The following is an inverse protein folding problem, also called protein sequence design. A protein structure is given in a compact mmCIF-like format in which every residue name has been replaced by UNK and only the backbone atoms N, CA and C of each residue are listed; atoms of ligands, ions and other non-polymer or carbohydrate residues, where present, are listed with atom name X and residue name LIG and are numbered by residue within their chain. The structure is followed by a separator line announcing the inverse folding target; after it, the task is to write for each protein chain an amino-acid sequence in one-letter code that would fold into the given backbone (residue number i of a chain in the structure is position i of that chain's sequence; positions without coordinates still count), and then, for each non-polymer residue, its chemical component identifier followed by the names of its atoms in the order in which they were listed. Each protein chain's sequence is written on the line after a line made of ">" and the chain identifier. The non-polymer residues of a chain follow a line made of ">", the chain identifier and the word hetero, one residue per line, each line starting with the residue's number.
data_IF_423658318875
#
_entry.id   IF_423658318875
#
_cell.length_a   1.000
_cell.length_b   1.000
_cell.length_c   1.000
_cell.angle_alpha   90.00
_cell.angle_beta   90.00
_cell.angle_gamma   90.00
#
_symmetry.space_group_name_H-M   'P 1'
#
loop_
_entity.id
_entity.type
_entity.pdbx_description
1 polymer ?
#
# COMPACT_ATOMS: atom_id res chain seq x y z
N UNK A 1 -3.96 10.73 9.14
CA UNK A 1 -4.05 11.50 7.25
C UNK A 1 -3.00 12.52 7.11
N UNK A 2 -3.08 13.56 7.98
CA UNK A 2 -2.75 15.10 8.05
C UNK A 2 -1.38 15.42 7.10
N UNK A 3 -0.35 15.10 7.74
CA UNK A 3 0.93 15.04 7.19
C UNK A 3 1.05 14.09 5.54
N UNK A 4 0.43 13.38 5.07
CA UNK A 4 0.78 12.91 3.76
C UNK A 4 -0.01 13.49 2.93
N UNK A 5 -1.29 14.25 3.27
CA UNK A 5 -1.99 15.13 2.33
C UNK A 5 -1.24 16.38 2.43
N UNK A 6 -0.20 16.74 3.26
CA UNK A 6 0.42 17.88 3.18
C UNK A 6 2.19 17.84 2.51
N UNK A 7 2.10 16.08 2.14
CA UNK A 7 3.53 15.80 1.20
C UNK A 7 2.65 16.78 -0.16
N UNK A 8 4.22 17.59 -0.71
CA UNK A 8 3.46 18.27 -2.31
C UNK A 8 3.78 17.25 -3.04
N UNK A 9 2.72 17.96 -4.37
CA UNK A 9 2.33 16.97 -5.77
C UNK A 9 3.29 16.49 -6.68
N UNK A 10 4.40 17.94 -6.21
CA UNK A 10 5.83 17.95 -7.37
C UNK A 10 7.36 17.59 -6.85
N UNK A 11 7.48 17.96 -5.76
CA UNK A 11 8.78 17.70 -5.33
C UNK A 11 8.95 16.14 -5.69
N UNK A 12 8.21 15.21 -5.27
CA UNK A 12 8.64 13.62 -5.52
C UNK A 12 7.79 12.83 -6.89
N UNK A 13 7.43 13.67 -7.76
CA UNK A 13 6.68 13.13 -8.80
C UNK A 13 7.41 12.22 -9.55
N UNK A 14 9.06 12.36 -9.86
CA UNK A 14 10.01 11.43 -10.09
C UNK A 14 10.56 10.07 -8.89
N UNK A 15 9.99 10.21 -7.82
CA UNK A 15 10.68 9.23 -6.84
C UNK A 15 10.12 8.31 -6.68
N UNK A 16 10.71 6.93 -6.38
CA UNK A 16 10.21 5.72 -5.60
C UNK A 16 9.94 6.10 -4.28
N UNK A 17 8.95 5.63 -3.55
CA UNK A 17 8.43 5.04 -2.41
C UNK A 17 8.39 3.97 -2.02
N UNK A 18 8.73 3.12 -1.48
CA UNK A 18 8.89 1.73 -0.45
C UNK A 18 7.91 1.89 0.32
N UNK A 19 6.96 1.65 0.98
CA UNK A 19 5.59 1.31 1.89
C UNK A 19 6.03 0.09 2.26
N UNK A 20 6.59 -0.31 3.59
CA UNK A 20 7.07 -1.47 4.33
C UNK A 20 5.82 -1.44 5.23
N UNK A 21 4.77 -2.30 4.81
CA UNK A 21 4.16 -2.05 5.89
C UNK A 21 3.52 -1.10 6.91
N UNK A 22 2.04 -1.62 7.59
CA UNK A 22 1.34 -1.18 9.20
C UNK A 22 0.67 0.21 8.30
N UNK A 23 0.44 0.65 6.94
CA UNK A 23 -0.20 1.65 6.88
C UNK A 23 -1.56 1.72 7.36
N UNK A 24 -2.54 0.95 7.92
CA UNK A 24 -3.85 0.81 7.97
C UNK A 24 -4.42 -0.04 8.32
N UNK A 25 -5.08 -0.54 9.78
CA UNK A 25 -6.24 -1.55 10.11
C UNK A 25 -7.20 -1.39 9.07
N UNK A 26 -7.82 -0.01 8.57
CA UNK A 26 -9.21 -0.62 8.24
C UNK A 26 -8.79 0.33 6.72
N UNK A 27 -9.60 -0.65 5.59
CA UNK A 27 -9.13 -0.74 4.24
C UNK A 27 -9.57 0.54 4.04
N UNK A 28 -10.85 1.18 4.26
CA UNK A 28 -11.12 3.07 3.52
C UNK A 28 -9.80 4.02 3.87
N UNK A 29 -8.81 3.48 5.41
CA UNK A 29 -7.55 4.05 5.45
C UNK A 29 -6.28 3.71 4.69
N UNK A 30 -6.61 2.61 4.03
CA UNK A 30 -5.57 1.77 3.31
C UNK A 30 -5.76 3.01 1.96
N UNK A 31 -7.01 2.51 1.58
CA UNK A 31 -6.92 2.92 0.22
C UNK A 31 -7.03 4.42 0.01
N UNK A 32 -7.36 5.13 1.14
CA UNK A 32 -7.16 7.12 1.22
C UNK A 32 -5.95 7.02 1.34
N UNK A 33 -4.68 6.30 1.64
CA UNK A 33 -3.21 6.79 1.97
C UNK A 33 -2.74 6.21 0.51
N UNK A 34 -2.70 5.01 0.00
CA UNK A 34 -2.14 4.45 -1.26
C UNK A 34 -2.47 5.43 -2.39
N UNK A 35 -3.68 5.78 -2.22
CA UNK A 35 -4.23 7.45 -3.27
C UNK A 35 -3.85 8.38 -3.13
N UNK A 36 -3.04 8.99 -2.07
CA UNK A 36 -2.52 9.99 -2.14
C UNK A 36 -1.10 9.71 -2.30
N UNK A 37 -0.24 8.84 -1.89
CA UNK A 37 0.92 8.38 -2.47
C UNK A 37 1.17 8.56 -4.10
N UNK A 38 0.39 7.65 -4.15
CA UNK A 38 0.77 7.62 -5.81
C UNK A 38 0.20 8.72 -6.35
N UNK A 39 -0.52 9.59 -5.95
CA UNK A 39 -0.31 10.83 -6.71
C UNK A 39 0.52 12.21 -6.17
N UNK A 40 1.42 11.62 -5.16
CA UNK A 40 2.48 12.55 -5.43
C UNK A 40 4.00 11.74 -5.62
N UNK A 41 4.53 10.51 -5.94
CA UNK A 41 5.24 9.73 -6.21
C UNK A 41 5.43 8.89 -7.59
N UNK A 42 5.97 8.77 -8.07
CA UNK A 42 5.99 8.27 -9.61
C UNK A 42 5.64 6.66 -9.51
N UNK A 43 6.57 5.51 -8.55
CA UNK A 43 6.23 4.84 -8.37
C UNK A 43 6.03 4.50 -7.00
N UNK A 44 5.04 3.69 -6.49
CA UNK A 44 4.86 3.13 -4.81
C UNK A 44 4.67 1.95 -4.79
N UNK A 45 6.05 1.30 -4.16
CA UNK A 45 5.84 -0.37 -3.85
C UNK A 45 4.99 -0.16 -2.53
N UNK A 46 4.32 -1.58 -2.01
CA UNK A 46 3.85 -2.12 -0.73
C UNK A 46 3.94 -3.56 -0.19
N UNK A 47 4.38 -3.82 0.43
CA UNK A 47 4.40 -5.26 1.60
C UNK A 47 3.67 -4.87 2.49
N UNK A 48 2.61 -6.22 2.87
CA UNK A 48 1.50 -5.64 4.05
C UNK A 48 1.91 -6.15 5.41
N UNK A 49 2.05 -5.28 5.90
CA UNK A 49 2.32 -5.70 7.91
C UNK A 49 1.59 -6.18 8.30
N UNK A 50 1.14 -6.18 9.93
CA UNK A 50 0.73 -7.07 10.62
C UNK A 50 -0.41 -6.45 11.12
N UNK A 51 -0.70 -5.01 10.91
CA UNK A 51 -1.33 -4.11 11.65
C UNK A 51 -2.68 -3.89 10.24
N UNK A 52 -1.75 -4.16 9.01
CA UNK A 52 -2.95 -4.12 7.67
C UNK A 52 -3.22 -4.89 7.91
N UNK A 53 -3.29 -6.07 8.29
CA UNK A 53 -3.75 -7.71 8.47
C UNK A 53 -4.87 -8.17 9.24
N UNK A 54 -5.13 -7.15 10.95
CA UNK A 54 -5.59 -7.15 11.91
C UNK A 54 -7.09 -7.03 11.22
N UNK A 55 -8.22 -8.60 11.80
CA UNK A 55 -9.11 -8.00 11.33
C UNK A 55 -9.88 -8.06 12.80
N UNK A 56 -10.75 -6.62 11.95
CA UNK A 56 -12.08 -5.90 13.51
C UNK A 56 -12.91 -6.31 13.02
N UNK A 57 -13.29 -7.13 14.34
CA UNK A 57 -14.87 -7.78 14.12
C UNK A 57 -15.77 -6.80 13.94
N UNK A 58 -15.83 -5.27 13.79
CA UNK A 58 -17.04 -4.64 13.64
C UNK A 58 -16.66 -3.77 12.14
N UNK A 59 -16.29 -4.20 11.43
CA UNK A 59 -15.32 -3.32 10.37
C UNK A 59 -14.93 -4.51 9.06
N UNK A 60 -14.71 -5.71 9.54
CA UNK A 60 -14.06 -7.02 8.41
C UNK A 60 -15.01 -7.91 8.59
N UNK A 61 -16.47 -8.17 8.97
CA UNK A 61 -17.10 -8.87 8.73
C UNK A 61 -17.02 -10.12 8.25
N UNK A 62 -16.51 -10.78 9.45
CA UNK A 62 -16.13 -12.18 9.86
C UNK A 62 -14.82 -12.80 8.40
N UNK A 63 -13.85 -11.13 7.84
CA UNK A 63 -13.11 -11.48 6.61
C UNK A 63 -11.93 -12.32 8.09
N UNK A 64 -11.37 -13.31 7.38
CA UNK A 64 -9.81 -14.11 7.65
C UNK A 64 -9.04 -12.90 6.83
N UNK A 65 -7.74 -13.11 7.89
CA UNK A 65 -6.56 -12.46 7.30
C UNK A 65 -5.87 -12.59 6.17
N UNK A 66 -6.13 -13.73 5.51
CA UNK A 66 -5.86 -13.76 3.75
C UNK A 66 -6.79 -13.06 2.83
N UNK A 67 -8.19 -13.48 3.16
CA UNK A 67 -9.48 -12.37 2.73
C UNK A 67 -9.21 -11.08 2.73
N UNK A 68 -8.64 -10.57 3.83
CA UNK A 68 -8.41 -8.82 4.13
C UNK A 68 -7.27 -9.13 3.19
N UNK A 69 -6.09 -9.74 3.29
CA UNK A 69 -4.95 -9.37 2.60
C UNK A 69 -5.16 -8.89 0.73
N UNK A 70 -6.16 -10.10 0.66
CA UNK A 70 -6.87 -9.70 -1.07
C UNK A 70 -7.63 -8.70 -1.27
N UNK A 71 -8.43 -8.00 0.02
CA UNK A 71 -8.94 -6.57 -0.47
C UNK A 71 -8.12 -5.69 -0.13
N UNK A 72 -6.84 -5.95 0.24
CA UNK A 72 -5.81 -4.63 0.01
C UNK A 72 -5.07 -4.34 -1.39
N UNK A 73 -5.26 -5.94 -1.53
CA UNK A 73 -4.44 -6.42 -2.97
C UNK A 73 -5.13 -5.67 -4.14
N UNK A 74 -6.35 -5.99 -3.78
CA UNK A 74 -6.95 -5.54 -5.27
C UNK A 74 -7.19 -3.65 -5.45
N UNK A 75 -6.96 -2.50 -4.31
CA UNK A 75 -6.77 -1.55 -4.38
C UNK A 75 -5.89 -0.82 -5.26
N UNK A 76 -4.70 -2.09 -4.82
CA UNK A 76 -3.01 -1.51 -5.04
C UNK A 76 -3.10 -1.81 -6.29
N UNK A 77 -3.89 -2.89 -7.36
CA UNK A 77 -3.57 -2.73 -8.28
C UNK A 77 -4.21 -2.14 -9.03
N UNK A 78 -5.49 -1.35 -8.62
CA UNK A 78 -6.59 -0.27 -9.55
C UNK A 78 -5.62 1.30 -9.11
N UNK A 79 -4.69 0.89 -8.72
CA UNK A 79 -4.17 2.33 -8.21
C UNK A 79 -2.91 2.36 -8.91
N UNK A 80 -2.47 1.57 -9.12
CA UNK A 80 -1.05 0.94 -9.94
C UNK A 80 0.35 1.00 -8.53
N UNK A 81 -0.14 0.62 -7.62
CA UNK A 81 0.62 0.24 -6.52
C UNK A 81 1.45 -0.93 -6.94
N UNK A 82 2.75 -1.38 -6.83
CA UNK A 82 3.58 -2.20 -7.16
C UNK A 82 3.70 -3.13 -5.49
N UNK A 83 3.07 -4.38 -6.15
CA UNK A 83 3.27 -5.41 -5.19
C UNK A 83 3.95 -6.62 -5.41
N UNK A 84 4.25 -6.79 -6.77
CA UNK A 84 5.16 -7.95 -7.52
C UNK A 84 6.49 -7.79 -7.87
N UNK A 85 7.36 -8.26 -7.76
CA UNK A 85 8.71 -7.92 -8.63
C UNK A 85 8.98 -7.04 -9.65
N UNK A 86 9.49 -5.66 -9.72
CA UNK A 86 9.97 -4.83 -10.92
C UNK A 86 10.83 -4.23 -11.14
N UNK A 87 11.54 -3.99 -12.23
CA UNK A 87 12.25 -3.25 -12.42
C UNK A 87 11.90 -1.91 -12.57
N UNK A 88 12.77 -0.66 -11.78
CA UNK A 88 12.65 0.90 -12.49
C UNK A 88 13.84 0.84 -12.44
N UNK A 89 13.64 1.83 -13.56
CA UNK A 89 14.89 2.77 -14.36
C UNK A 89 16.41 1.89 -14.18
N UNK A 90 16.24 0.42 -14.26
CA UNK A 90 17.71 -0.46 -13.96
C UNK A 90 17.99 -0.61 -12.63
N UNK A 91 16.99 -0.32 -11.68
CA UNK A 91 16.77 -0.81 -10.11
C UNK A 91 16.28 -2.00 -9.80
N UNK A 92 16.37 -2.91 -9.83
CA UNK A 92 15.23 -4.11 -9.48
C UNK A 92 14.89 -4.39 -8.27
N UNK A 93 13.45 -3.65 -7.31
CA UNK A 93 12.90 -3.91 -6.29
C UNK A 93 11.93 -5.56 -6.23
N UNK A 94 12.29 -6.13 -5.39
CA UNK A 94 11.61 -7.12 -4.44
C UNK A 94 10.74 -6.76 -3.72
N UNK A 95 9.77 -7.18 -3.40
CA UNK A 95 8.56 -6.85 -2.48
C UNK A 95 8.37 -8.20 -2.22
N UNK A 96 9.05 -8.59 -0.54
CA UNK A 96 8.78 -9.49 -0.08
C UNK A 96 7.86 -9.26 1.10
N UNK A 97 6.68 -10.31 1.27
CA UNK A 97 6.26 -10.74 2.28
C UNK A 97 6.42 -11.84 3.29
N UNK A 98 6.16 -12.24 4.60
CA UNK A 98 6.14 -13.67 5.55
C UNK A 98 4.68 -13.99 5.03
N UNK A 99 3.64 -13.75 4.46
CA UNK A 99 2.47 -14.50 3.77
C UNK A 99 2.97 -15.71 2.57
N UNK A 100 2.89 -16.99 2.71
CA UNK A 100 3.53 -18.01 1.73
C UNK A 100 2.14 -18.28 1.31
#
# INVERSE_FOLDING_TARGET
>A
MRWVKCLSTTTHNRDLLLVAGDVAETNNNFVSTMSLLKERFQHVFFVPGNHDLWCRWDTDHSLGSLEKLDTLLDPCRGLGVETNPADTDGLGIIPISWLD
#
